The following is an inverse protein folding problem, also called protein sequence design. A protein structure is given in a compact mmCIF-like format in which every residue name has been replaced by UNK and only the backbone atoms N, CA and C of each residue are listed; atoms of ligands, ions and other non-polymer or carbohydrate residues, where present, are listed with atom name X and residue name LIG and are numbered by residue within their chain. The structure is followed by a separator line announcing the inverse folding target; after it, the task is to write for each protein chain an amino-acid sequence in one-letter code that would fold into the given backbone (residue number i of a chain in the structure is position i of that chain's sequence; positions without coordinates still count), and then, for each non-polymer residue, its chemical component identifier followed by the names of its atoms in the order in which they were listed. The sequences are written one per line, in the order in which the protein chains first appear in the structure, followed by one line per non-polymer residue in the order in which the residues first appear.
data_IF_161170123574
#
_entry.id   IF_161170123574
#
_cell.length_a   1.000
_cell.length_b   1.000
_cell.length_c   1.000
_cell.angle_alpha   90.00
_cell.angle_beta   90.00
_cell.angle_gamma   90.00
#
_symmetry.space_group_name_H-M   'P 1'
#
loop_
_entity.id
_entity.type
_entity.pdbx_description
1 polymer ?
#
# COMPACT_ATOMS: atom_id res chain seq x y z
N UNK A 1 -10.48 -9.95 6.15
CA UNK A 1 -9.57 -9.29 6.17
C UNK A 1 -9.43 -8.00 7.60
N UNK A 2 -8.38 -8.40 8.61
CA UNK A 2 -7.79 -7.41 9.85
C UNK A 2 -7.10 -6.44 9.77
N UNK A 3 -6.71 -5.44 10.52
CA UNK A 3 -5.83 -4.23 10.12
C UNK A 3 -4.26 -5.03 10.21
N UNK A 4 -4.12 -5.81 11.07
CA UNK A 4 -2.38 -6.58 10.97
C UNK A 4 -2.26 -7.49 10.06
N UNK A 5 -3.10 -7.82 9.06
CA UNK A 5 -3.49 -8.65 7.75
C UNK A 5 -2.99 -7.43 6.52
N UNK A 6 -3.96 -6.37 6.69
CA UNK A 6 -3.50 -5.01 5.88
C UNK A 6 -2.19 -4.64 6.00
N UNK A 7 -1.51 -4.41 7.20
CA UNK A 7 -0.09 -4.09 7.84
C UNK A 7 0.77 -4.76 7.09
N UNK A 8 0.87 -5.97 7.35
CA UNK A 8 1.52 -6.98 6.53
C UNK A 8 1.51 -6.78 5.33
N UNK A 9 0.33 -6.56 4.17
CA UNK A 9 0.05 -6.84 2.95
C UNK A 9 0.91 -5.25 2.81
N UNK A 10 1.25 -4.38 3.35
CA UNK A 10 2.08 -2.71 2.84
C UNK A 10 3.43 -3.08 2.91
N UNK A 11 4.16 -4.08 4.44
CA UNK A 11 5.49 -4.37 4.65
C UNK A 11 6.06 -5.40 3.29
N UNK A 12 4.83 -6.11 2.82
CA UNK A 12 5.82 -7.55 1.78
C UNK A 12 5.66 -6.81 0.47
N UNK A 13 4.64 -5.89 0.18
CA UNK A 13 4.84 -5.11 -1.38
C UNK A 13 5.62 -4.31 -1.41
N UNK A 14 6.29 -3.65 -0.47
CA UNK A 14 7.96 -3.14 -0.29
C UNK A 14 8.62 -3.97 0.00
N UNK A 15 9.27 -5.11 -0.19
CA UNK A 15 10.01 -6.33 -0.08
C UNK A 15 10.69 -5.77 1.03
N UNK A 16 10.89 -5.34 2.18
CA UNK A 16 11.62 -4.94 3.28
C UNK A 16 11.37 -5.69 4.48
N UNK A 17 12.33 -5.74 5.79
CA UNK A 17 11.91 -6.04 6.89
C UNK A 17 11.06 -5.16 7.69
N UNK A 18 10.28 -6.31 8.59
CA UNK A 18 9.95 -5.15 9.79
C UNK A 18 10.81 -4.32 10.35
N UNK A 19 11.79 -4.98 10.99
CA UNK A 19 12.95 -3.44 11.23
C UNK A 19 13.29 -2.45 10.33
N UNK A 20 13.27 -2.69 8.91
CA UNK A 20 13.36 -1.62 8.05
C UNK A 20 12.19 -0.80 7.89
N UNK A 21 11.11 -1.33 7.99
CA UNK A 21 9.78 -0.65 7.86
C UNK A 21 9.76 0.05 9.22
N UNK A 22 9.88 -0.25 10.27
CA UNK A 22 9.76 0.46 12.00
C UNK A 22 10.96 1.76 11.42
N UNK A 23 11.86 2.25 10.92
CA UNK A 23 12.93 3.05 10.78
C UNK A 23 12.30 3.61 9.50
N UNK A 24 11.24 3.45 8.64
CA UNK A 24 10.91 3.48 7.12
C UNK A 24 9.75 4.88 7.82
N UNK A 25 8.77 4.50 8.44
CA UNK A 25 7.78 5.43 9.06
C UNK A 25 8.15 6.08 10.31
N UNK A 26 9.52 5.77 11.35
CA UNK A 26 9.81 6.63 12.37
C UNK A 26 9.45 6.03 13.62
N UNK A 27 8.92 5.14 13.72
CA UNK A 27 8.97 4.37 15.50
C UNK A 27 9.74 3.64 15.87
N UNK A 28 9.54 3.42 17.17
CA UNK A 28 10.77 2.52 17.87
C UNK A 28 10.84 1.10 17.09
N UNK A 29 11.87 0.69 17.65
CA UNK A 29 12.55 -0.64 17.62
C UNK A 29 11.31 -1.53 17.83
N UNK A 30 11.02 -2.62 17.11
CA UNK A 30 9.77 -3.47 18.09
C UNK A 30 8.74 -3.24 17.99
N UNK A 31 8.26 -2.05 17.93
CA UNK A 31 6.81 -1.44 17.89
C UNK A 31 6.12 -2.58 16.93
N UNK A 32 6.30 -1.96 15.59
CA UNK A 32 5.46 -2.92 14.34
C UNK A 32 5.58 -4.73 14.44
N UNK A 33 6.55 -5.00 14.73
CA UNK A 33 6.86 -6.39 15.45
C UNK A 33 5.70 -6.99 16.36
N UNK A 34 5.67 -6.17 17.79
CA UNK A 34 5.18 -6.30 18.70
C UNK A 34 3.33 -6.21 18.48
N UNK A 35 3.43 -5.09 18.25
CA UNK A 35 1.84 -5.35 17.37
C UNK A 35 1.34 -6.46 16.47
N UNK A 36 2.23 -6.69 15.59
CA UNK A 36 1.89 -7.60 14.59
C UNK A 36 1.92 -9.30 14.93
N UNK A 37 2.72 -9.48 16.38
CA UNK A 37 3.14 -10.80 16.96
C UNK A 37 1.66 -10.71 18.34
N UNK A 38 1.30 -9.66 19.18
CA UNK A 38 0.31 -9.28 19.79
C UNK A 38 -1.27 -8.92 19.60
N UNK A 39 -1.47 -8.56 18.37
CA UNK A 39 -2.64 -8.24 17.66
C UNK A 39 -3.04 -7.26 18.47
N UNK A 40 -2.19 -6.38 19.18
CA UNK A 40 -2.49 -4.94 20.21
C UNK A 40 -2.87 -3.51 19.66
N UNK A 41 -3.91 -3.33 19.71
CA UNK A 41 -4.16 -1.73 19.26
C UNK A 41 -3.12 -1.11 18.66
N UNK A 42 -2.84 -0.49 16.92
CA UNK A 42 -2.48 0.01 16.73
C UNK A 42 -3.31 1.66 16.66
N UNK A 43 -1.80 2.75 17.41
CA UNK A 43 -2.36 4.27 17.25
C UNK A 43 -2.67 4.79 16.42
N UNK A 44 -3.09 5.86 16.54
CA UNK A 44 -3.36 7.13 15.59
C UNK A 44 -2.13 7.63 15.04
N UNK A 45 -1.54 7.93 15.78
CA UNK A 45 -0.28 8.11 15.36
C UNK A 45 0.84 7.61 14.36
N UNK A 46 0.53 6.50 14.98
CA UNK A 46 1.28 5.00 13.91
C UNK A 46 0.66 5.23 12.58
N UNK A 47 -0.83 5.43 12.60
CA UNK A 47 -1.32 5.02 10.91
C UNK A 47 -1.02 6.24 10.58
N UNK A 48 -1.32 7.34 10.95
CA UNK A 48 -0.58 8.78 10.43
C UNK A 48 0.92 8.76 9.74
N UNK A 49 1.61 8.09 10.47
CA UNK A 49 3.49 8.10 10.06
C UNK A 49 3.17 6.85 9.01
N UNK A 50 2.74 5.83 9.08
CA UNK A 50 2.36 5.11 7.74
C UNK A 50 1.40 5.59 6.27
N UNK A 51 0.89 6.57 6.46
CA UNK A 51 -0.27 7.50 5.96
C UNK A 51 1.06 8.05 5.09
N UNK A 52 1.94 8.55 5.84
CA UNK A 52 2.73 10.12 5.78
C UNK A 52 3.88 9.12 4.53
N UNK A 53 4.46 8.23 5.25
CA UNK A 53 5.18 7.04 4.29
C UNK A 53 4.63 6.39 3.08
N UNK A 54 3.33 5.65 3.08
CA UNK A 54 2.81 5.22 1.55
C UNK A 54 1.70 5.76 1.41
N UNK A 55 1.67 6.97 0.56
CA UNK A 55 0.65 7.72 0.64
C UNK A 55 -0.47 6.98 -0.18
N UNK A 56 -0.11 5.70 -0.86
CA UNK A 56 -1.05 4.99 -1.77
C UNK A 56 -2.03 3.92 -1.25
N UNK A 57 -1.88 4.39 0.57
CA UNK A 57 -3.10 3.52 1.52
C UNK A 57 -3.53 4.50 2.40
N UNK A 58 -4.69 4.75 1.84
CA UNK A 58 -5.89 5.06 2.87
C UNK A 58 -5.48 4.93 3.91
N UNK A 59 -5.93 5.85 4.70
CA UNK A 59 -6.53 5.02 6.46
C UNK A 59 -7.72 4.49 6.44
N UNK A 60 -8.50 4.85 5.79
CA UNK A 60 -9.50 4.28 5.70
C UNK A 60 -9.91 2.47 5.26
N UNK A 61 -9.27 2.78 4.45
CA UNK A 61 -8.88 1.17 3.94
C UNK A 61 -7.88 0.54 5.12
N UNK A 62 -6.94 1.04 5.27
CA UNK A 62 -5.90 0.39 6.84
C UNK A 62 -7.19 -0.11 7.83
N UNK A 63 -8.23 0.74 8.54
CA UNK A 63 -9.17 0.34 9.36
C UNK A 63 -10.37 -0.38 9.30
N UNK A 64 -11.23 -0.07 8.45
CA UNK A 64 -12.21 -0.66 7.48
C UNK A 64 -11.88 -1.83 6.77
N UNK A 65 -10.90 -1.53 6.20
CA UNK A 65 -10.28 -2.68 5.16
C UNK A 65 -11.14 -2.76 3.58
N UNK A 66 -12.24 -1.16 3.44
CA UNK A 66 -12.67 -0.96 2.16
C UNK A 66 -12.00 -0.22 1.33
N UNK A 67 -11.66 -0.97 0.48
CA UNK A 67 -11.10 -0.24 -0.92
C UNK A 67 -12.20 0.65 -1.24
N UNK A 68 -11.24 1.98 -0.90
CA UNK A 68 -12.00 3.36 -1.26
C UNK A 68 -12.26 3.45 -2.26
N UNK A 69 -13.63 3.02 -2.99
CA UNK A 69 -14.38 2.43 -4.03
C UNK A 69 -14.33 3.43 -4.89
N UNK A 70 -13.92 5.02 -4.81
CA UNK A 70 -13.89 6.06 -5.48
C UNK A 70 -13.00 6.00 -6.39
N UNK A 71 -11.30 5.75 -6.10
CA UNK A 71 -10.48 6.22 -6.78
C UNK A 71 -10.08 4.18 -7.21
N UNK A 72 -10.64 3.49 -6.88
CA UNK A 72 -10.37 1.95 -7.31
C UNK A 72 -10.61 2.05 -8.81
N UNK A 73 -11.32 1.91 -9.17
CA UNK A 73 -12.21 1.72 -10.43
C UNK A 73 -11.90 3.20 -11.50
N UNK A 74 -10.84 4.20 -11.51
CA UNK A 74 -10.32 5.48 -11.66
C UNK A 74 -9.26 5.05 -12.01
N UNK A 75 -8.25 4.31 -10.96
CA UNK A 75 -7.25 3.15 -11.05
C UNK A 75 -7.23 2.61 -12.40
N UNK A 76 -7.84 1.35 -12.02
CA UNK A 76 -8.66 0.58 -13.43
C UNK A 76 -8.52 0.90 -14.61
N UNK A 77 -9.39 2.21 -14.56
CA UNK A 77 -9.73 2.42 -16.32
C UNK A 77 -8.45 2.89 -16.57
N UNK A 78 -7.29 4.25 -15.85
CA UNK A 78 -6.42 4.66 -16.35
C UNK A 78 -5.15 3.53 -16.60
N UNK A 79 -5.15 2.30 -16.05
CA UNK A 79 -4.23 1.47 -15.98
C UNK A 79 -4.52 0.43 -17.81
N UNK A 80 -5.80 0.08 -17.63
CA UNK A 80 -6.27 -0.19 -18.94
C UNK A 80 -6.61 0.59 -20.25
N UNK A 81 -6.65 2.19 -19.81
CA UNK A 81 -6.18 3.12 -21.04
C UNK A 81 -4.37 3.10 -21.58
N UNK A 82 -3.65 3.09 -20.66
CA UNK A 82 -2.22 3.10 -20.57
C UNK A 82 -1.73 2.12 -20.86
N UNK A 83 -2.07 0.84 -20.82
CA UNK A 83 -2.10 -0.47 -21.87
C UNK A 83 -2.29 -0.61 -22.79
N UNK A 84 -3.47 -0.29 -23.33
CA UNK A 84 -3.96 -0.15 -24.75
C UNK A 84 -3.58 1.03 -25.70
N UNK A 85 -2.73 1.58 -25.22
CA UNK A 85 -1.78 2.68 -25.56
C UNK A 85 -0.69 2.58 -26.11
N UNK A 86 0.13 1.73 -25.09
CA UNK A 86 1.78 1.19 -24.78
C UNK A 86 1.22 0.08 -26.51
N UNK A 87 0.51 -0.77 -25.98
CA UNK A 87 0.01 -1.72 -27.24
C UNK A 87 -0.15 -1.39 -28.81
N UNK A 88 -0.68 -0.06 -28.77
CA UNK A 88 -1.01 0.87 -30.36
C UNK A 88 0.22 1.16 -30.63
N UNK A 89 1.24 1.62 -29.65
CA UNK A 89 2.37 2.02 -29.73
C UNK A 89 3.63 0.93 -30.59
N UNK A 90 3.70 -0.16 -29.96
CA UNK A 90 4.75 -1.38 -29.91
C UNK A 90 4.19 -1.88 -31.38
N UNK A 91 2.60 -1.85 -31.48
CA UNK A 91 2.20 -2.24 -33.39
C UNK A 91 2.51 -1.84 -34.49
N UNK A 92 2.73 -0.43 -34.30
CA UNK A 92 2.92 0.75 -35.10
C UNK A 92 4.46 0.62 -35.54
N UNK A 93 5.10 0.11 -35.20
CA UNK A 93 6.82 0.31 -35.54
C UNK A 93 6.91 -0.84 -36.22
N UNK A 94 6.44 -1.84 -36.98
CA UNK A 94 6.66 -3.05 -37.82
C UNK A 94 6.34 -3.00 -39.50
N UNK A 95 6.38 -2.23 -39.83
CA UNK A 95 5.62 -1.32 -41.04
C UNK A 95 6.73 -0.15 -41.40
N UNK A 96 7.60 -0.29 -41.75
CA UNK A 96 8.48 0.50 -42.65
C UNK A 96 9.76 -0.38 -43.78
#
# INVERSE_FOLDING_TARGET
MDIFKRLRIIINEQDISISRFEKEIGVGNNTISTILRKESGISHIILEKIKNRYPQYSICWLVAGEQNNSNYKLIQQIKFEINALLDKKNGTQSGS
#
